data_IF_695437866059
#
_entry.id   IF_695437866059
#
_cell.length_a   1.000
_cell.length_b   1.000
_cell.length_c   1.000
_cell.angle_alpha   90.00
_cell.angle_beta   90.00
_cell.angle_gamma   90.00
#
_symmetry.space_group_name_H-M   'P 1'
#
loop_
_entity.id
_entity.type
_entity.pdbx_description
1 polymer ?
#
# COMPACT_ATOMS: atom_id res chain seq x y z
N UNK A 1 10.60 38.20 -11.65
CA UNK A 1 9.23 36.84 -11.51
C UNK A 1 9.22 35.68 -11.44
N UNK A 2 10.00 35.21 -10.06
CA UNK A 2 9.96 33.68 -10.34
C UNK A 2 9.18 33.57 -8.51
N UNK A 3 7.85 32.27 -9.14
CA UNK A 3 7.35 33.31 -7.55
C UNK A 3 5.77 31.95 -8.00
N UNK A 4 5.59 31.38 -8.85
CA UNK A 4 4.48 30.73 -9.41
C UNK A 4 4.62 29.25 -9.81
N UNK A 5 5.63 28.92 -10.23
CA UNK A 5 5.69 27.14 -10.61
C UNK A 5 6.30 26.35 -9.49
N UNK A 6 6.13 27.03 -7.86
CA UNK A 6 6.75 26.01 -6.89
C UNK A 6 5.40 25.35 -6.51
N UNK A 7 4.35 25.73 -6.27
CA UNK A 7 2.91 25.18 -5.92
C UNK A 7 2.21 23.90 -6.92
N UNK A 8 2.54 23.66 -7.65
CA UNK A 8 2.52 22.20 -8.73
C UNK A 8 3.29 20.69 -8.05
N UNK A 9 2.73 19.42 -7.64
CA UNK A 9 3.23 18.70 -6.99
C UNK A 9 3.67 17.91 -8.62
N UNK A 10 5.16 17.63 -8.77
CA UNK A 10 5.86 17.26 -9.92
C UNK A 10 5.85 16.17 -9.82
N UNK A 11 5.70 14.93 -9.09
CA UNK A 11 5.68 13.47 -9.29
C UNK A 11 4.65 12.91 -8.32
N UNK A 12 4.04 13.37 -7.57
CA UNK A 12 3.15 13.42 -6.55
C UNK A 12 1.75 13.79 -7.26
N UNK A 13 1.11 14.53 -8.32
CA UNK A 13 0.09 14.63 -9.02
C UNK A 13 -1.09 13.76 -8.83
N UNK A 14 -0.22 12.93 -9.31
CA UNK A 14 -1.77 10.98 -9.70
C UNK A 14 -2.07 10.69 -7.85
N UNK A 15 -1.36 11.26 -7.27
CA UNK A 15 -1.78 10.46 -5.63
C UNK A 15 -2.75 11.84 -5.13
N UNK A 16 -2.81 12.81 -5.74
CA UNK A 16 -3.76 13.91 -5.54
C UNK A 16 -5.27 13.49 -6.45
N UNK A 17 -5.20 12.93 -7.31
CA UNK A 17 -6.06 12.70 -8.77
C UNK A 17 -6.68 11.78 -7.82
N UNK A 18 -6.04 10.46 -7.83
CA UNK A 18 -6.73 9.08 -7.16
C UNK A 18 -7.07 9.61 -5.83
N UNK A 19 -6.11 10.40 -5.03
CA UNK A 19 -7.23 10.89 -3.81
C UNK A 19 -8.76 11.34 -3.93
N UNK A 20 -9.10 12.21 -4.88
CA UNK A 20 -10.13 13.32 -5.47
C UNK A 20 -11.20 12.12 -5.97
N UNK A 21 -10.70 11.23 -7.06
CA UNK A 21 -11.25 10.21 -7.81
C UNK A 21 -11.84 9.13 -6.27
N UNK A 22 -10.95 8.72 -5.32
CA UNK A 22 -11.18 7.64 -4.48
C UNK A 22 -12.59 8.73 -3.72
N UNK A 23 -12.53 9.73 -3.08
CA UNK A 23 -13.39 10.81 -2.31
C UNK A 23 -15.02 10.72 -2.65
N UNK A 24 -14.87 10.92 -4.09
CA UNK A 24 -15.73 11.44 -5.14
C UNK A 24 -16.52 9.85 -4.98
N UNK A 25 -15.56 8.76 -5.33
CA UNK A 25 -16.42 7.50 -5.88
C UNK A 25 -16.77 7.10 -4.11
N UNK A 26 -16.80 7.04 -2.82
CA UNK A 26 -16.90 6.86 -1.25
C UNK A 26 -18.00 7.67 -1.34
N UNK A 27 -18.02 9.00 -1.63
CA UNK A 27 -19.01 10.88 -1.12
C UNK A 27 -20.31 9.55 -1.73
N UNK A 28 -20.32 9.25 -3.48
CA UNK A 28 -21.19 8.80 -3.98
C UNK A 28 -22.19 7.86 -3.67
N UNK A 29 -21.15 6.99 -3.08
CA UNK A 29 -21.75 5.34 -2.43
C UNK A 29 -22.65 5.73 -1.53
N UNK A 30 -21.50 6.25 -0.37
CA UNK A 30 -22.61 6.93 0.49
C UNK A 30 -23.41 7.24 1.11
N UNK A 31 -23.50 8.24 -0.30
CA UNK A 31 -24.75 9.52 -0.32
C UNK A 31 -26.21 8.15 -0.78
N UNK A 32 -26.18 7.53 -1.75
CA UNK A 32 -26.71 6.42 -2.18
C UNK A 32 -27.16 5.29 -1.42
N UNK A 33 -26.04 4.78 -0.05
CA UNK A 33 -26.96 3.79 0.57
C UNK A 33 -27.63 4.39 1.79
N UNK A 34 -26.98 5.91 1.97
CA UNK A 34 -27.76 6.85 3.10
C UNK A 34 -29.64 6.99 2.33
N UNK A 35 -29.60 7.57 1.35
CA UNK A 35 -30.95 7.88 0.89
C UNK A 35 -31.27 6.78 0.69
N UNK A 36 -31.22 5.12 0.11
CA UNK A 36 -31.71 4.12 0.45
C UNK A 36 -31.77 3.54 1.74
N UNK A 37 -31.24 3.76 3.03
CA UNK A 37 -31.38 3.43 3.94
C UNK A 37 -32.81 3.04 4.95
N UNK A 38 -33.84 3.99 4.26
CA UNK A 38 -35.20 4.00 4.83
C UNK A 38 -35.52 4.12 6.09
N UNK A 39 -36.10 3.13 6.98
CA UNK A 39 -36.36 3.89 8.83
C UNK A 39 -35.27 4.14 8.93
N UNK A 40 -34.06 3.38 8.70
CA UNK A 40 -32.84 3.80 9.55
C UNK A 40 -32.04 4.67 9.20
N UNK A 41 -32.53 5.86 8.52
CA UNK A 41 -31.68 7.28 7.82
C UNK A 41 -32.12 8.29 8.92
N UNK A 42 -33.24 8.11 9.30
CA UNK A 42 -32.91 9.23 10.53
C UNK A 42 -31.52 9.59 11.62
N UNK A 43 -31.52 7.81 12.13
CA UNK A 43 -30.41 7.30 13.13
C UNK A 43 -28.86 7.17 11.99
N UNK A 44 -28.77 7.32 11.18
CA UNK A 44 -27.55 7.65 10.09
C UNK A 44 -27.21 9.41 10.13
N UNK A 45 -28.26 9.89 9.97
CA UNK A 45 -27.77 11.44 10.11
C UNK A 45 -27.42 12.00 11.56
N UNK A 46 -28.03 11.07 12.69
CA UNK A 46 -27.78 11.91 14.05
C UNK A 46 -26.42 11.44 14.23
N UNK A 47 -25.57 9.79 14.01
CA UNK A 47 -24.47 9.07 13.82
C UNK A 47 -23.13 10.35 13.08
N UNK A 48 -23.71 10.85 11.92
CA UNK A 48 -23.22 12.12 10.91
C UNK A 48 -22.98 13.11 11.57
N UNK A 49 -23.87 13.54 12.13
CA UNK A 49 -23.78 15.22 13.08
C UNK A 49 -23.32 15.10 14.10
N UNK A 50 -23.20 13.85 14.87
CA UNK A 50 -22.52 13.68 16.21
C UNK A 50 -20.51 13.31 15.82
N UNK A 51 -20.24 12.56 14.48
CA UNK A 51 -19.36 12.36 14.42
C UNK A 51 -18.60 13.79 14.06
N UNK A 52 -19.42 14.56 13.01
CA UNK A 52 -19.43 15.96 12.41
C UNK A 52 -18.46 16.90 13.30
N UNK A 53 -19.76 17.06 14.70
CA UNK A 53 -19.27 17.46 15.64
C UNK A 53 -18.39 17.50 16.72
N UNK A 54 -18.07 15.92 16.88
CA UNK A 54 -16.81 15.46 17.52
C UNK A 54 -14.85 15.92 16.65
N UNK A 55 -15.39 15.51 15.28
CA UNK A 55 -14.26 15.29 14.43
C UNK A 55 -13.90 16.89 13.76
N UNK A 56 -14.82 17.36 12.95
CA UNK A 56 -14.87 18.48 12.76
C UNK A 56 -13.94 19.55 13.08
N UNK A 57 -13.68 19.95 14.38
CA UNK A 57 -12.69 21.00 14.81
C UNK A 57 -11.66 20.34 14.41
N UNK A 58 -11.36 18.97 14.35
CA UNK A 58 -9.80 18.41 14.12
C UNK A 58 -9.65 18.32 13.11
N UNK A 59 -10.22 18.42 11.92
CA UNK A 59 -10.22 18.29 10.92
C UNK A 59 -10.07 20.02 10.06
N UNK A 60 -10.94 20.97 10.54
CA UNK A 60 -10.11 22.34 10.37
C UNK A 60 -8.84 22.82 11.03
N UNK A 61 -8.80 22.14 11.61
CA UNK A 61 -7.52 22.29 12.42
C UNK A 61 -6.22 21.86 11.53
N UNK A 62 -6.50 20.76 10.91
CA UNK A 62 -5.36 19.53 10.48
C UNK A 62 -5.33 19.24 8.99
N UNK A 63 -6.48 20.02 8.14
CA UNK A 63 -6.78 19.65 6.89
C UNK A 63 -5.81 19.85 5.56
N UNK A 64 -4.80 21.27 6.13
CA UNK A 64 -3.88 21.68 5.54
C UNK A 64 -2.53 20.71 5.59
N UNK A 65 -2.66 20.08 7.03
CA UNK A 65 -1.07 19.24 6.95
C UNK A 65 -0.79 17.99 5.82
N UNK A 66 -2.23 16.95 5.62
CA UNK A 66 -1.68 16.40 4.91
C UNK A 66 -0.82 16.90 3.30
N UNK A 67 -1.40 18.19 2.89
CA UNK A 67 -0.86 18.92 1.36
C UNK A 67 0.43 19.08 1.73
N UNK A 68 0.35 19.77 2.78
CA UNK A 68 2.45 20.37 2.85
C UNK A 68 3.06 19.41 2.81
N UNK A 69 2.69 17.75 3.92
CA UNK A 69 3.48 16.79 3.70
C UNK A 69 3.14 16.10 2.38
N UNK A 70 2.77 16.19 1.17
CA UNK A 70 2.64 15.88 0.48
C UNK A 70 3.91 16.32 -0.55
N UNK A 71 3.97 18.32 -0.44
CA UNK A 71 4.46 18.52 -0.82
C UNK A 71 6.22 18.54 -0.50
N UNK A 72 6.30 18.52 0.67
CA UNK A 72 7.34 18.26 1.31
C UNK A 72 8.15 16.49 0.58
N UNK A 73 7.19 15.76 0.43
CA UNK A 73 7.31 14.35 -0.01
C UNK A 73 8.12 14.32 -1.38
N UNK A 74 7.31 15.28 -2.46
CA UNK A 74 7.60 15.28 -4.04
C UNK A 74 8.61 16.05 -4.25
N UNK A 75 9.49 17.18 -3.20
CA UNK A 75 10.34 17.85 -3.47
C UNK A 75 11.52 16.94 -3.19
N UNK A 76 11.42 16.10 -1.75
CA UNK A 76 12.48 14.89 -1.41
C UNK A 76 12.54 13.99 -2.98
N UNK A 77 11.66 13.61 -3.26
CA UNK A 77 11.49 12.64 -4.73
C UNK A 77 12.11 13.86 -5.94
N UNK A 78 11.88 14.71 -6.18
CA UNK A 78 12.76 15.27 -6.88
C UNK A 78 14.22 15.55 -7.09
N UNK A 79 14.64 15.79 -5.52
CA UNK A 79 15.80 16.07 -4.83
C UNK A 79 16.62 14.62 -5.09
N UNK A 80 15.96 13.23 -5.07
CA UNK A 80 16.28 12.05 -5.41
C UNK A 80 16.48 11.88 -6.91
N UNK A 81 15.71 12.34 -7.52
CA UNK A 81 15.35 11.85 -9.15
C UNK A 81 16.93 12.76 -9.76
N UNK A 82 16.88 13.96 -9.57
CA UNK A 82 18.44 14.72 -10.02
C UNK A 82 19.46 14.21 -9.72
N UNK A 83 19.68 13.91 -8.00
CA UNK A 83 21.14 13.22 -7.94
C UNK A 83 21.24 11.51 -8.45
N UNK A 84 20.08 11.19 -8.55
CA UNK A 84 20.01 9.93 -9.63
C UNK A 84 20.66 9.98 -11.00
N UNK A 85 20.01 10.67 -11.34
CA UNK A 85 19.89 11.80 -12.79
C UNK A 85 21.74 12.05 -13.11
N UNK A 86 22.43 12.80 -12.46
CA UNK A 86 23.69 12.97 -12.48
C UNK A 86 24.92 11.50 -12.22
N UNK A 87 24.45 10.70 -11.77
CA UNK A 87 25.09 9.41 -11.21
C UNK A 87 24.86 8.21 -11.96
N UNK A 88 23.95 7.96 -12.47
CA UNK A 88 23.78 7.11 -13.80
C UNK A 88 24.22 7.35 -15.23
N UNK A 89 25.15 6.07 -15.60
CA UNK A 89 25.34 5.90 -17.23
C UNK A 89 24.10 6.26 -17.86
N UNK A 90 24.25 6.05 -19.72
CA UNK A 90 23.35 6.37 -20.33
C UNK A 90 22.83 5.59 -20.64
N UNK A 91 22.84 4.12 -20.46
CA UNK A 91 22.62 2.88 -21.00
C UNK A 91 21.63 2.61 -19.72
N UNK A 92 21.49 2.85 -18.68
CA UNK A 92 20.29 2.79 -18.09
C UNK A 92 19.13 3.35 -18.35
N UNK A 93 19.24 4.79 -18.58
CA UNK A 93 17.96 5.37 -19.22
C UNK A 93 17.65 4.80 -20.34
N UNK A 94 18.50 4.27 -21.67
CA UNK A 94 18.02 3.77 -22.79
C UNK A 94 17.13 2.20 -22.06
N UNK A 95 17.61 1.62 -21.14
CA UNK A 95 16.91 0.24 -20.89
C UNK A 95 15.77 0.64 -20.35
N UNK A 96 15.42 1.52 -19.41
CA UNK A 96 14.56 1.71 -18.55
C UNK A 96 13.35 2.23 -19.40
N UNK A 97 13.64 3.52 -20.64
CA UNK A 97 12.68 3.57 -21.90
C UNK A 97 12.47 2.80 -22.83
N UNK A 98 13.11 1.97 -22.69
CA UNK A 98 12.66 0.34 -23.60
C UNK A 98 11.84 -0.34 -22.90
N UNK A 99 12.40 -0.80 -21.20
CA UNK A 99 11.21 -1.37 -20.86
C UNK A 99 9.73 -0.97 -20.56
N UNK A 100 9.46 0.60 -20.34
CA UNK A 100 8.19 1.17 -20.45
C UNK A 100 7.46 1.56 -21.90
N UNK A 101 8.47 1.25 -22.94
CA UNK A 101 7.82 1.13 -24.19
C UNK A 101 7.69 -0.81 -24.38
N UNK A 102 8.28 -1.36 -23.70
CA UNK A 102 7.70 -2.75 -23.86
C UNK A 102 6.62 -3.19 -23.22
N UNK A 103 6.61 -2.07 -21.64
CA UNK A 103 4.71 -2.06 -20.96
C UNK A 103 4.10 -1.66 -21.62
N UNK A 104 4.31 -0.39 -22.11
CA UNK A 104 3.24 -0.02 -23.22
C UNK A 104 2.75 -1.24 -24.04
N UNK A 105 3.52 -1.69 -24.97
CA UNK A 105 3.20 -3.35 -25.66
C UNK A 105 2.39 -4.18 -25.47
N UNK A 106 2.40 -4.73 -23.84
CA UNK A 106 2.16 -5.74 -23.09
C UNK A 106 0.27 -5.47 -23.32
N UNK A 107 -0.54 -4.68 -23.37
CA UNK A 107 -1.76 -4.94 -24.01
C UNK A 107 -2.08 -5.58 -24.97
N UNK A 108 -1.09 -5.49 -26.23
CA UNK A 108 -1.09 -6.16 -27.76
C UNK A 108 -0.55 -7.92 -27.15
N UNK A 109 0.46 -8.11 -26.21
CA UNK A 109 1.01 -9.43 -26.39
C UNK A 109 0.01 -10.16 -25.10
N UNK A 110 -0.88 -9.06 -24.68
CA UNK A 110 -2.30 -9.56 -23.72
C UNK A 110 -3.10 -9.97 -24.57
N UNK A 111 -3.63 -9.51 -25.47
CA UNK A 111 -4.88 -9.92 -26.41
C UNK A 111 -4.17 -10.91 -27.31
N UNK A 112 -3.32 -11.35 -27.53
CA UNK A 112 -2.71 -12.36 -28.16
C UNK A 112 -2.63 -13.79 -27.30
N UNK A 113 -2.29 -13.88 -26.05
CA UNK A 113 -2.46 -14.53 -25.13
C UNK A 113 -3.92 -14.78 -24.58
N UNK A 114 -4.64 -13.95 -24.65
CA UNK A 114 -6.30 -14.30 -24.69
C UNK A 114 -6.52 -15.69 -25.59
N UNK A 115 -5.95 -14.50 -26.94
CA UNK A 115 -6.78 -15.99 -27.79
C UNK A 115 -6.21 -17.22 -28.08
N UNK A 116 -4.71 -17.12 -27.87
CA UNK A 116 -4.21 -18.88 -27.65
C UNK A 116 -4.87 -19.51 -26.05
N UNK A 117 -5.27 -18.82 -25.20
CA UNK A 117 -6.18 -19.01 -23.91
C UNK A 117 -7.13 -20.34 -24.29
N UNK A 118 -8.22 -18.79 -25.54
CA UNK A 118 -9.43 -19.19 -26.06
C UNK A 118 -9.13 -20.74 -26.86
N UNK A 119 -8.51 -20.67 -27.55
CA UNK A 119 -7.68 -22.03 -28.57
C UNK A 119 -6.91 -23.29 -28.01
N UNK A 120 -6.82 -23.02 -27.11
CA UNK A 120 -5.64 -24.11 -26.02
C UNK A 120 -6.47 -24.52 -24.68
N UNK A 121 -7.25 -23.93 -24.28
CA UNK A 121 -8.12 -24.15 -22.99
C UNK A 121 -7.11 -23.57 -21.55
N UNK A 122 -8.06 -22.88 -20.54
CA UNK A 122 -7.10 -21.75 -19.54
C UNK A 122 -6.17 -23.07 -18.95
N UNK A 123 -6.88 -24.05 -18.25
CA UNK A 123 -6.43 -24.63 -16.92
C UNK A 123 -5.30 -25.80 -17.15
N UNK A 124 -4.53 -26.16 -18.20
CA UNK A 124 -3.71 -26.84 -18.32
C UNK A 124 -2.13 -25.80 -18.51
N UNK A 125 -2.53 -24.85 -19.50
CA UNK A 125 -1.41 -23.96 -19.26
C UNK A 125 -1.26 -23.16 -18.44
N UNK A 126 -2.08 -22.49 -17.54
CA UNK A 126 -1.89 -21.70 -16.19
C UNK A 126 -1.40 -22.57 -15.34
N UNK A 127 -1.78 -23.57 -14.66
CA UNK A 127 -1.20 -24.70 -13.85
C UNK A 127 0.08 -24.65 -14.24
N UNK A 128 0.40 -25.09 -15.68
CA UNK A 128 2.05 -25.49 -16.04
C UNK A 128 2.87 -24.23 -15.77
N UNK A 129 2.17 -23.47 -16.02
CA UNK A 129 2.76 -21.70 -15.94
C UNK A 129 3.49 -21.37 -14.28
N UNK A 130 2.38 -21.67 -13.77
CA UNK A 130 2.64 -21.73 -12.46
C UNK A 130 3.23 -22.11 -11.41
N UNK A 131 3.53 -23.53 -12.06
CA UNK A 131 3.90 -24.83 -11.13
C UNK A 131 5.36 -24.11 -11.62
N UNK A 132 6.24 -24.02 -12.74
CA UNK A 132 7.14 -23.62 -13.38
C UNK A 132 8.07 -22.47 -12.35
N UNK A 133 6.94 -21.05 -12.26
CA UNK A 133 7.28 -20.23 -11.77
C UNK A 133 7.66 -20.68 -10.27
N UNK A 134 6.79 -21.14 -9.65
CA UNK A 134 6.64 -21.78 -8.57
C UNK A 134 8.49 -22.38 -8.33
N UNK A 135 8.70 -23.57 -8.87
CA UNK A 135 9.75 -24.12 -8.43
C UNK A 135 10.92 -23.06 -8.92
N UNK A 136 10.94 -22.19 -9.89
CA UNK A 136 12.18 -21.71 -9.94
C UNK A 136 12.00 -20.44 -9.17
N UNK A 137 11.35 -20.05 -8.36
CA UNK A 137 11.56 -18.41 -6.92
C UNK A 137 11.33 -19.64 -5.73
N UNK A 138 11.40 -20.85 -5.49
CA UNK A 138 10.90 -21.53 -4.35
C UNK A 138 12.22 -21.24 -3.69
N UNK A 139 13.70 -21.77 -4.53
CA UNK A 139 14.76 -22.01 -3.58
C UNK A 139 15.22 -20.76 -3.11
N UNK A 140 15.16 -19.43 -4.18
CA UNK A 140 15.45 -18.22 -4.16
C UNK A 140 14.99 -17.88 -2.88
N UNK A 141 13.38 -17.94 -2.70
CA UNK A 141 12.64 -17.79 -1.26
C UNK A 141 12.49 -18.10 -0.29
N UNK A 142 13.57 -19.17 -0.50
CA UNK A 142 14.00 -20.23 1.00
C UNK A 142 14.97 -19.31 1.14
N UNK A 143 16.23 -19.53 0.60
CA UNK A 143 17.58 -18.87 0.54
C UNK A 143 17.75 -17.31 1.28
N UNK A 144 16.59 -16.42 0.73
CA UNK A 144 16.33 -15.45 1.41
C UNK A 144 15.52 -15.14 2.82
N UNK A 145 14.74 -16.41 3.12
CA UNK A 145 14.12 -16.41 4.30
C UNK A 145 15.48 -16.69 5.19
N UNK A 146 15.73 -17.97 4.97
CA UNK A 146 16.82 -18.14 5.60
C UNK A 146 17.86 -17.30 6.16
N UNK A 147 18.11 -16.38 5.16
CA UNK A 147 19.30 -15.24 5.41
C UNK A 147 19.01 -14.25 6.37
N UNK A 148 17.20 -13.74 6.22
CA UNK A 148 16.80 -12.90 7.33
C UNK A 148 16.07 -13.44 8.33
N UNK A 149 15.39 -14.38 8.69
CA UNK A 149 15.18 -15.14 9.82
C UNK A 149 15.88 -14.97 11.07
N UNK A 150 17.20 -15.02 11.01
CA UNK A 150 18.18 -14.95 12.02
C UNK A 150 18.13 -13.38 12.51
N UNK A 151 18.31 -12.49 11.22
CA UNK A 151 17.92 -10.65 11.70
C UNK A 151 16.85 -10.84 12.28
N UNK A 152 15.84 -11.21 11.18
CA UNK A 152 14.31 -10.88 12.04
C UNK A 152 14.44 -11.51 13.68
N UNK A 153 14.69 -12.35 14.16
CA UNK A 153 14.82 -13.00 15.05
C UNK A 153 15.44 -12.43 16.55
N UNK A 154 16.54 -11.59 15.58
CA UNK A 154 17.41 -11.05 16.71
C UNK A 154 17.04 -9.58 17.18
N UNK A 155 16.52 -9.11 15.74
CA UNK A 155 15.87 -7.69 16.15
C UNK A 155 14.53 -7.85 17.16
N UNK A 156 13.83 -8.74 16.91
CA UNK A 156 12.55 -9.41 17.95
C UNK A 156 13.05 -9.03 19.41
N UNK A 157 13.99 -10.25 19.65
CA UNK A 157 14.45 -10.25 20.68
C UNK A 157 15.14 -8.93 21.32
N UNK A 158 15.70 -8.14 20.60
CA UNK A 158 16.62 -6.88 21.52
C UNK A 158 15.57 -6.03 21.87
N UNK A 159 14.72 -6.28 21.27
CA UNK A 159 13.41 -4.85 20.57
C UNK A 159 12.53 -5.77 21.92
N UNK A 160 11.90 -6.71 22.49
CA UNK A 160 11.61 -7.53 23.47
C UNK A 160 11.94 -7.53 24.78
N UNK A 161 13.71 -7.59 24.83
CA UNK A 161 14.97 -6.87 25.77
C UNK A 161 14.48 -5.57 26.14
N UNK A 162 14.49 -4.43 25.16
CA UNK A 162 13.97 -2.99 25.69
C UNK A 162 13.11 -3.45 26.08
N UNK A 163 11.63 -3.58 25.56
CA UNK A 163 10.37 -3.49 26.25
C UNK A 163 10.30 -3.40 27.62
N UNK A 164 10.75 -5.04 27.84
CA UNK A 164 11.08 -5.55 29.50
C UNK A 164 11.69 -4.48 30.49
N UNK A 165 12.47 -3.41 29.93
CA UNK A 165 12.87 -2.42 30.67
C UNK A 165 11.71 -1.33 30.86
N UNK A 166 11.01 -1.47 30.37
CA UNK A 166 10.26 -0.06 30.59
C UNK A 166 8.88 -0.63 32.03
N UNK A 167 8.82 0.04 32.62
CA UNK A 167 8.31 -0.58 34.35
C UNK A 167 6.90 -1.11 34.05
N UNK A 168 6.31 -0.77 32.84
CA UNK A 168 4.36 -1.44 32.52
C UNK A 168 4.28 -2.28 31.95
N UNK A 169 5.65 -2.38 30.70
CA UNK A 169 5.76 -3.98 29.58
C UNK A 169 5.53 -5.14 30.10
N UNK A 170 6.57 -5.70 31.12
CA UNK A 170 6.64 -7.10 31.59
C UNK A 170 4.84 -7.03 32.58
N UNK A 171 3.99 -6.16 32.90
CA UNK A 171 2.80 -6.43 33.34
C UNK A 171 1.74 -6.63 32.34
N UNK A 172 1.80 -5.68 31.11
CA UNK A 172 0.89 -6.16 30.08
C UNK A 172 1.57 -7.63 29.36
N UNK A 173 3.19 -7.97 28.77
CA UNK A 173 3.15 -8.88 28.38
C UNK A 173 2.49 -10.02 28.70
N UNK A 174 2.65 -10.24 30.38
CA UNK A 174 2.02 -11.10 31.54
C UNK A 174 0.36 -11.49 30.77
N UNK A 175 -0.15 -10.36 30.23
CA UNK A 175 -1.33 -10.07 30.41
C UNK A 175 -1.77 -10.98 28.66
N UNK A 176 -1.10 -10.53 27.77
CA UNK A 176 -1.43 -10.12 26.18
C UNK A 176 -0.64 -11.53 25.57
N UNK A 177 0.49 -11.98 26.40
CA UNK A 177 1.18 -13.30 26.07
C UNK A 177 0.26 -14.52 25.64
N UNK A 178 -0.04 -14.73 26.69
CA UNK A 178 -0.93 -16.01 26.96
C UNK A 178 -2.26 -15.97 26.11
N UNK A 179 -2.63 -14.95 26.27
CA UNK A 179 -4.16 -14.44 24.60
C UNK A 179 -3.63 -15.04 23.97
N UNK A 180 -2.97 -14.46 23.07
CA UNK A 180 -1.69 -14.35 21.88
C UNK A 180 -1.62 -15.92 21.71
N UNK A 181 -1.12 -16.68 22.46
CA UNK A 181 -1.12 -17.66 22.55
C UNK A 181 -2.11 -18.82 22.12
N UNK A 182 -2.74 -18.17 22.89
CA UNK A 182 -4.17 -19.45 23.17
C UNK A 182 -5.28 -19.04 22.08
N UNK A 183 -4.92 -17.84 21.15
CA UNK A 183 -5.94 -17.95 19.98
C UNK A 183 -5.39 -18.23 18.49
N UNK A 184 -3.89 -18.04 18.53
CA UNK A 184 -3.01 -18.90 17.44
C UNK A 184 -3.16 -20.18 17.54
N UNK A 185 -3.01 -20.39 18.69
CA UNK A 185 -3.47 -22.25 18.90
C UNK A 185 -4.92 -22.51 18.48
N UNK A 186 -5.55 -21.74 18.21
CA UNK A 186 -7.12 -21.74 17.72
C UNK A 186 -6.88 -21.29 16.59
N UNK A 187 -6.86 -20.99 16.07
CA UNK A 187 -6.62 -20.88 14.38
C UNK A 187 -6.13 -21.69 14.02
N UNK A 188 -4.89 -22.44 14.29
CA UNK A 188 -4.02 -23.58 13.75
C UNK A 188 -4.76 -24.66 13.87
N UNK A 189 -5.62 -24.99 14.73
CA UNK A 189 -6.57 -26.45 14.94
C UNK A 189 -8.19 -26.05 13.85
N UNK A 190 -8.37 -25.08 13.34
CA UNK A 190 -8.83 -25.13 11.96
C UNK A 190 -8.82 -25.62 10.76
#
# INVERSE_FOLDING_TARGET
AKGEDEQRLKYLEFVQVAAVHAALCFTNLYLYAKERSGPLKPSVETVEGTVKSVVGPVYDKYHDVPVEFLKFVDSKVGESVTKLDRRVPPVIKQVSTEAILAAKKAPEVARGVASEVHRAGVVNTASGLAKSVYTKYEPTAKELYAKYEPKAEQCAVSAWRKLNMLPLFPQVASVVVPTAAYCSDKYNET
#
